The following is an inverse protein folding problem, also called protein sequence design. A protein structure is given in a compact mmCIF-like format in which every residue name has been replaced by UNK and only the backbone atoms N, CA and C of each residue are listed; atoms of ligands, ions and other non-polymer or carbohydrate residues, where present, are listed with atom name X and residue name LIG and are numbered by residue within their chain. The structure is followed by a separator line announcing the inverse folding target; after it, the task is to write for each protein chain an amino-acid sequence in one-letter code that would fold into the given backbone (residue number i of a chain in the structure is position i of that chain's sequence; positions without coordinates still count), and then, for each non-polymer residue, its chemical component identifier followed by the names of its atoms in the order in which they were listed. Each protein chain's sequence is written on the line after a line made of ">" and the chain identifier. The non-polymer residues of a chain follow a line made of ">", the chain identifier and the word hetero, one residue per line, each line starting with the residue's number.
data_IF_435470690962
#
_entry.id   IF_435470690962
#
_cell.length_a   1.000
_cell.length_b   1.000
_cell.length_c   1.000
_cell.angle_alpha   90.00
_cell.angle_beta   90.00
_cell.angle_gamma   90.00
#
_symmetry.space_group_name_H-M   'P 1'
#
loop_
_entity.id
_entity.type
_entity.pdbx_description
1 polymer ?
#
# COMPACT_ATOMS: atom_id res chain seq x y z
N UNK A 1 4.31 16.57 -29.86
CA UNK A 1 4.26 16.91 -28.95
C UNK A 1 4.20 16.97 -28.39
N UNK A 2 3.92 16.99 -27.92
CA UNK A 2 3.89 17.17 -27.32
C UNK A 2 3.30 17.37 -26.41
N UNK A 3 2.82 17.38 -26.35
CA UNK A 3 2.55 18.08 -25.15
C UNK A 3 2.45 18.77 -25.07
N UNK A 4 2.09 18.61 -24.57
CA UNK A 4 1.08 19.61 -23.99
C UNK A 4 1.81 19.46 -22.53
N UNK A 5 2.32 20.34 -21.90
CA UNK A 5 2.80 20.47 -20.61
C UNK A 5 2.31 21.59 -19.58
N UNK A 6 1.00 21.84 -19.77
CA UNK A 6 0.16 23.10 -19.47
C UNK A 6 -0.54 22.46 -17.77
N UNK A 7 -1.35 23.38 -17.03
CA UNK A 7 -2.47 22.60 -16.05
C UNK A 7 -3.14 21.89 -16.73
N UNK A 8 -3.58 20.67 -16.44
CA UNK A 8 -4.74 20.13 -16.88
C UNK A 8 -6.23 20.71 -16.32
N UNK A 9 -7.06 20.97 -17.81
CA UNK A 9 -8.05 22.06 -17.35
C UNK A 9 -9.13 21.20 -16.15
N UNK A 10 -9.21 22.34 -16.04
CA UNK A 10 -10.67 21.84 -14.27
C UNK A 10 -11.41 20.60 -14.96
N UNK A 11 -12.45 20.56 -15.71
CA UNK A 11 -13.06 19.63 -16.35
C UNK A 11 -12.52 18.03 -16.22
N UNK A 12 -10.69 18.18 -16.88
CA UNK A 12 -10.19 17.00 -17.00
C UNK A 12 -9.62 16.56 -15.59
N UNK A 13 -9.16 17.40 -15.15
CA UNK A 13 -8.58 17.27 -13.83
C UNK A 13 -10.01 16.17 -13.02
N UNK A 14 -10.99 16.64 -12.89
CA UNK A 14 -12.14 15.93 -12.32
C UNK A 14 -11.93 14.79 -12.80
N UNK A 15 -12.00 14.59 -13.79
CA UNK A 15 -12.19 13.11 -14.30
C UNK A 15 -10.94 12.47 -14.00
N UNK A 16 -10.08 12.95 -14.10
CA UNK A 16 -8.41 11.88 -13.72
C UNK A 16 -8.86 12.08 -12.11
N UNK A 17 -8.99 13.09 -11.37
CA UNK A 17 -8.84 12.50 -10.24
C UNK A 17 -10.34 11.26 -9.70
N UNK A 18 -11.18 11.26 -10.34
CA UNK A 18 -12.01 9.93 -10.37
C UNK A 18 -11.64 8.49 -10.99
N UNK A 19 -10.47 8.66 -11.64
CA UNK A 19 -10.10 7.41 -11.59
C UNK A 19 -8.95 6.41 -10.42
N UNK A 20 -9.84 5.24 -10.48
CA UNK A 20 -9.76 4.53 -9.13
C UNK A 20 -7.27 3.86 -9.35
N UNK A 21 -7.35 3.57 -8.37
CA UNK A 21 -5.96 3.24 -8.18
C UNK A 21 -6.16 2.14 -7.23
N UNK A 22 -5.41 1.03 -7.73
CA UNK A 22 -5.09 0.47 -6.40
C UNK A 22 -3.99 1.00 -5.41
N UNK A 23 -4.79 0.86 -4.01
CA UNK A 23 -4.10 1.19 -2.94
C UNK A 23 -3.22 -0.56 -2.46
N UNK A 24 -2.18 -0.75 -1.90
CA UNK A 24 -1.38 -2.03 -1.40
C UNK A 24 -0.58 -1.87 -0.31
N UNK A 25 -0.90 -2.33 1.02
CA UNK A 25 -0.16 -2.07 2.17
C UNK A 25 0.69 -3.25 2.39
N UNK A 26 1.86 -3.35 3.08
CA UNK A 26 2.74 -4.39 3.13
C UNK A 26 3.05 -4.73 4.03
N UNK A 27 1.98 -5.19 4.99
CA UNK A 27 1.95 -5.87 6.06
C UNK A 27 3.30 -6.76 6.62
N UNK A 28 4.04 -7.33 5.83
CA UNK A 28 5.25 -8.16 5.68
C UNK A 28 5.38 -9.15 5.00
N UNK A 29 6.63 -9.69 5.09
CA UNK A 29 6.64 -11.00 4.02
C UNK A 29 7.16 -12.08 4.96
N UNK A 30 7.28 -13.50 3.81
CA UNK A 30 7.61 -14.72 4.94
C UNK A 30 7.93 -15.11 3.53
N UNK A 31 9.16 -16.13 4.18
CA UNK A 31 10.03 -16.68 2.64
C UNK A 31 9.85 -18.38 3.46
N UNK A 32 8.99 -19.00 2.60
CA UNK A 32 8.92 -20.34 3.08
C UNK A 32 8.74 -21.39 1.63
N UNK A 33 9.30 -22.73 2.51
CA UNK A 33 9.43 -23.59 1.29
C UNK A 33 7.66 -23.94 0.17
N UNK A 34 7.91 -24.38 -0.76
CA UNK A 34 7.51 -24.71 -1.66
C UNK A 34 5.86 -25.98 -0.79
N UNK A 35 6.67 -26.60 -0.37
CA UNK A 35 6.20 -28.01 0.41
C UNK A 35 5.21 -27.26 1.59
N UNK A 36 6.25 -26.47 2.30
CA UNK A 36 5.37 -26.26 3.75
C UNK A 36 4.44 -25.24 3.19
N UNK A 37 4.30 -24.95 1.98
CA UNK A 37 2.95 -24.07 1.62
C UNK A 37 1.57 -24.92 1.24
N UNK A 38 2.17 -25.90 0.71
CA UNK A 38 1.16 -27.03 0.38
C UNK A 38 0.56 -27.61 1.53
N UNK A 39 1.15 -27.51 2.65
CA UNK A 39 0.30 -28.06 4.15
C UNK A 39 -0.52 -27.08 4.63
N UNK A 40 -0.12 -26.01 4.25
CA UNK A 40 -1.27 -25.12 4.99
C UNK A 40 -2.30 -25.31 4.53
N UNK A 41 -3.41 -25.11 6.04
CA UNK A 41 -4.75 -25.12 5.73
C UNK A 41 -5.65 -24.47 6.90
N UNK A 42 -7.00 -24.46 6.95
CA UNK A 42 -7.83 -23.49 7.69
C UNK A 42 -7.09 -23.69 9.24
N UNK A 43 -6.82 -22.37 9.71
CA UNK A 43 -6.02 -22.34 11.23
C UNK A 43 -4.66 -22.22 11.45
N UNK A 44 -4.23 -22.25 10.15
CA UNK A 44 -2.79 -22.11 10.18
C UNK A 44 -2.36 -20.69 9.90
N UNK A 45 -1.36 -20.60 10.95
CA UNK A 45 -0.89 -19.36 11.26
C UNK A 45 0.61 -18.83 10.77
N UNK A 46 0.60 -17.94 9.73
CA UNK A 46 2.04 -17.38 8.78
C UNK A 46 2.48 -16.50 9.72
N UNK A 47 3.70 -16.26 10.39
CA UNK A 47 4.44 -15.41 10.85
C UNK A 47 4.95 -14.24 10.37
N UNK A 48 4.98 -13.49 10.12
CA UNK A 48 5.71 -11.88 9.15
C UNK A 48 6.71 -11.79 9.67
N UNK A 49 7.46 -10.89 8.85
CA UNK A 49 8.90 -10.44 9.64
C UNK A 49 8.51 -8.94 10.06
N UNK A 50 7.19 -8.68 9.87
CA UNK A 50 7.47 -6.88 11.12
C UNK A 50 6.76 -7.27 11.94
N UNK A 51 7.31 -6.45 12.99
CA UNK A 51 6.27 -6.24 14.83
C UNK A 51 5.64 -4.92 14.83
N UNK A 52 4.69 -5.45 15.71
CA UNK A 52 3.83 -3.93 16.10
C UNK A 52 4.98 -2.63 16.37
N UNK A 53 4.22 -2.09 15.29
CA UNK A 53 4.89 -0.26 15.24
C UNK A 53 5.83 -0.51 14.62
N UNK A 54 6.25 -1.24 13.60
CA UNK A 54 7.27 -1.15 11.98
C UNK A 54 6.22 -0.62 11.56
N UNK A 55 7.03 0.65 10.55
CA UNK A 55 6.57 1.30 9.49
C UNK A 55 6.42 0.05 8.14
N UNK A 56 5.32 0.18 7.58
CA UNK A 56 4.61 -0.37 6.65
C UNK A 56 4.97 0.33 5.49
N UNK A 57 5.28 -0.14 4.43
CA UNK A 57 5.13 -0.20 3.18
C UNK A 57 3.90 0.44 2.37
N UNK A 58 3.33 1.82 2.06
CA UNK A 58 1.94 1.95 0.91
C UNK A 58 2.35 2.56 -0.34
N UNK A 59 1.85 1.17 -0.98
CA UNK A 59 1.95 1.06 -2.79
C UNK A 59 0.76 1.61 -3.26
N UNK A 60 1.42 2.97 -4.32
CA UNK A 60 0.10 2.73 -5.25
C UNK A 60 0.42 2.16 -6.97
N UNK A 61 -0.20 0.93 -7.16
CA UNK A 61 -0.34 0.78 -8.73
C UNK A 61 1.61 -0.11 -8.19
N UNK A 62 1.66 -0.46 -7.47
CA UNK A 62 2.87 -1.26 -6.97
C UNK A 62 4.43 -0.13 -7.02
N UNK A 63 4.21 0.54 -6.72
CA UNK A 63 5.02 1.53 -6.04
C UNK A 63 4.93 2.07 -4.94
N UNK A 64 5.98 2.51 -4.57
CA UNK A 64 6.28 2.92 -3.23
C UNK A 64 5.86 4.20 -3.26
N UNK A 65 5.22 4.75 -2.22
CA UNK A 65 4.19 6.49 -2.22
C UNK A 65 4.49 6.98 -0.95
N UNK A 66 4.64 6.11 -0.17
CA UNK A 66 4.77 6.63 1.25
C UNK A 66 4.95 5.25 2.68
N UNK A 67 5.27 5.38 3.74
CA UNK A 67 4.76 4.55 4.78
C UNK A 67 3.85 4.84 6.12
N UNK A 68 3.66 4.00 6.99
CA UNK A 68 2.73 4.35 7.53
C UNK A 68 2.91 2.98 8.87
N UNK A 69 2.29 3.18 10.00
CA UNK A 69 2.05 2.53 11.34
C UNK A 69 1.06 1.86 11.03
N UNK A 70 0.22 0.42 11.04
CA UNK A 70 -0.77 0.15 11.37
C UNK A 70 -1.52 0.36 12.73
N UNK A 71 -2.76 0.62 12.91
CA UNK A 71 -3.30 0.85 13.77
C UNK A 71 -5.33 0.10 13.96
N UNK A 72 -5.42 0.00 14.77
CA UNK A 72 -7.08 -0.89 14.61
C UNK A 72 -7.24 0.19 15.53
N UNK A 73 -8.78 0.48 14.71
CA UNK A 73 -9.78 1.82 15.16
C UNK A 73 -10.53 1.03 16.18
N UNK A 74 -11.21 2.11 17.04
CA UNK A 74 -12.46 1.29 17.67
C UNK A 74 -13.44 0.46 17.92
N UNK A 75 -13.55 0.62 16.24
CA UNK A 75 -14.62 -0.66 16.10
C UNK A 75 -13.63 -2.11 15.76
N UNK A 76 -12.63 -1.90 15.30
CA UNK A 76 -11.75 -3.27 15.60
C UNK A 76 -11.63 -3.38 14.16
N UNK A 77 -11.26 -2.53 13.43
CA UNK A 77 -10.71 -2.21 11.71
C UNK A 77 -9.48 -1.93 12.33
N UNK A 78 -8.63 -2.40 10.87
CA UNK A 78 -7.29 -2.18 10.53
C UNK A 78 -7.21 -0.81 9.76
N UNK A 79 -6.44 -0.10 10.10
CA UNK A 79 -6.28 1.06 9.50
C UNK A 79 -4.68 1.49 9.66
N UNK A 80 -4.43 2.60 8.86
CA UNK A 80 -3.03 2.60 8.13
C UNK A 80 -2.74 4.23 9.11
N UNK A 81 -1.73 4.18 9.46
CA UNK A 81 -1.52 5.97 9.61
C UNK A 81 -0.69 6.52 8.84
N UNK A 82 -0.54 7.71 8.40
CA UNK A 82 0.63 7.90 7.42
C UNK A 82 1.83 8.71 8.31
N UNK A 83 2.68 8.38 7.72
CA UNK A 83 4.27 8.95 8.76
C UNK A 83 5.09 9.29 8.19
N UNK A 84 5.26 8.83 6.42
CA UNK A 84 5.73 9.62 5.91
C UNK A 84 5.40 9.31 4.23
N UNK A 85 5.94 10.33 3.34
CA UNK A 85 5.42 10.38 1.71
C UNK A 85 6.72 10.43 1.37
N UNK A 86 7.05 8.93 0.23
CA UNK A 86 7.94 9.45 -0.72
C UNK A 86 8.18 10.44 -1.41
N UNK A 87 8.85 11.73 -1.36
CA UNK A 87 9.26 12.93 -2.42
C UNK A 87 9.48 12.27 -3.46
N UNK A 88 10.68 11.65 -3.71
CA UNK A 88 11.03 11.12 -4.78
C UNK A 88 9.75 10.52 -6.01
N UNK A 89 9.00 9.75 -4.89
CA UNK A 89 8.23 9.30 -5.79
C UNK A 89 6.96 10.18 -6.51
N UNK A 90 7.01 11.27 -6.12
CA UNK A 90 6.29 12.16 -6.57
C UNK A 90 6.49 12.63 -8.21
N UNK A 91 7.23 12.08 -8.92
CA UNK A 91 7.99 12.52 -10.09
C UNK A 91 7.69 11.85 -10.96
#
# INVERSE_FOLDING_TARGET
>A
MSETRGPIPEDRLASVMDIPVTLSIVLGEQSIPLGKLYSLSRGSVIVLDKQIGEPVDILVNDRLVARGEVQVTEDGRLAVAMTEIASSGAV
#
